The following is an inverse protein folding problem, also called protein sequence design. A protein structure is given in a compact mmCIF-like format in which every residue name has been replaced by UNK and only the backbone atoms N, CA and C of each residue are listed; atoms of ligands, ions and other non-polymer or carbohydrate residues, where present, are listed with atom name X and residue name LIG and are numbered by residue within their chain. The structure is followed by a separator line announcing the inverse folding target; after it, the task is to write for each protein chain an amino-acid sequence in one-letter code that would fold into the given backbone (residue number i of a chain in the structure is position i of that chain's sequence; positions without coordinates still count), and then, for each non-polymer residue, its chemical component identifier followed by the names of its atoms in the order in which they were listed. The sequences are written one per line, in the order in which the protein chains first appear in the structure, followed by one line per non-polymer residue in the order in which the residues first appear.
data_IF_810710068364
#
_entry.id   IF_810710068364
#
_cell.length_a   1.000
_cell.length_b   1.000
_cell.length_c   1.000
_cell.angle_alpha   90.00
_cell.angle_beta   90.00
_cell.angle_gamma   90.00
#
_symmetry.space_group_name_H-M   'P 1'
#
loop_
_entity.id
_entity.type
_entity.pdbx_description
1 polymer ?
#
# COMPACT_ATOMS: atom_id res chain seq x y z
N UNK A 1 31.83 -24.14 -23.44
CA UNK A 1 32.04 -24.28 -22.42
C UNK A 1 32.22 -22.88 -21.92
N UNK A 2 31.37 -22.78 -20.45
CA UNK A 2 30.98 -23.07 -19.80
C UNK A 2 29.56 -21.71 -19.53
N UNK A 3 28.44 -22.15 -19.17
CA UNK A 3 27.89 -21.66 -18.26
C UNK A 3 27.86 -21.35 -17.27
N UNK A 4 27.89 -20.36 -16.66
CA UNK A 4 27.25 -20.02 -14.83
C UNK A 4 25.91 -18.91 -14.96
N UNK A 5 24.82 -19.02 -15.22
CA UNK A 5 23.88 -17.96 -14.74
C UNK A 5 23.77 -18.65 -13.15
N UNK A 6 24.44 -17.98 -12.35
CA UNK A 6 24.18 -17.50 -11.11
C UNK A 6 22.74 -17.36 -11.07
N UNK A 7 21.50 -18.31 -11.13
CA UNK A 7 20.31 -18.37 -10.94
C UNK A 7 20.24 -18.48 -9.02
N UNK A 8 20.74 -17.87 -8.45
CA UNK A 8 20.40 -18.32 -6.67
C UNK A 8 19.18 -17.82 -6.70
N UNK A 9 18.31 -18.78 -6.49
CA UNK A 9 16.93 -18.41 -6.14
C UNK A 9 17.20 -18.42 -4.49
N UNK A 10 17.25 -17.67 -3.94
CA UNK A 10 17.40 -17.57 -2.34
C UNK A 10 16.38 -17.92 -2.04
N UNK A 11 16.19 -18.64 -0.97
CA UNK A 11 14.74 -19.26 -0.18
C UNK A 11 14.76 -18.48 0.76
N UNK A 12 15.57 -17.33 1.31
CA UNK A 12 14.97 -16.22 2.27
C UNK A 12 14.99 -14.79 1.92
N UNK A 13 14.68 -14.53 1.08
CA UNK A 13 14.79 -12.78 0.15
C UNK A 13 13.20 -12.82 -0.43
N UNK A 14 12.33 -11.56 0.29
CA UNK A 14 11.71 -10.91 0.04
C UNK A 14 12.19 -10.36 -1.43
N UNK A 15 10.73 -10.98 -2.46
CA UNK A 15 10.87 -10.47 -3.75
C UNK A 15 9.95 -9.03 -3.87
N UNK A 16 11.02 -8.03 -3.54
CA UNK A 16 10.30 -7.23 -3.49
C UNK A 16 9.20 -6.41 -4.84
N UNK A 17 9.55 -6.67 -5.88
CA UNK A 17 8.64 -6.44 -6.70
C UNK A 17 7.71 -6.99 -6.73
N UNK A 18 7.56 -8.74 -6.48
CA UNK A 18 5.87 -9.32 -6.31
C UNK A 18 5.52 -8.69 -5.12
N UNK A 19 5.84 -8.26 -3.75
CA UNK A 19 5.15 -7.80 -2.94
C UNK A 19 4.53 -6.24 -3.20
N UNK A 20 5.48 -5.13 -4.20
CA UNK A 20 4.56 -4.21 -4.41
C UNK A 20 3.70 -4.38 -5.64
N UNK A 21 3.46 -5.22 -6.81
CA UNK A 21 2.80 -5.34 -7.12
C UNK A 21 1.66 -6.09 -6.60
N UNK A 22 1.78 -6.81 -5.52
CA UNK A 22 0.73 -7.74 -5.20
C UNK A 22 -0.40 -6.49 -4.19
N UNK A 23 0.99 -5.61 -3.57
CA UNK A 23 0.36 -4.54 -2.86
C UNK A 23 -0.69 -3.43 -3.39
N UNK A 24 0.13 -2.82 -4.73
CA UNK A 24 -0.63 -1.93 -5.27
C UNK A 24 -1.91 -2.85 -5.80
N UNK A 25 -2.26 -3.75 -6.50
CA UNK A 25 -3.48 -5.03 -7.04
C UNK A 25 -4.56 -4.86 -6.21
N UNK A 26 -4.35 -4.62 -4.54
CA UNK A 26 -5.21 -5.19 -3.52
C UNK A 26 -5.69 -3.66 -3.92
N UNK A 27 -5.88 -2.26 -4.03
CA UNK A 27 -6.27 -1.34 -3.84
C UNK A 27 -7.15 -1.45 -5.25
N UNK A 28 -7.21 -2.43 -5.69
CA UNK A 28 -7.70 -2.48 -7.16
C UNK A 28 -8.98 -3.39 -7.65
N UNK A 29 -8.57 -4.25 -6.96
CA UNK A 29 -9.18 -5.47 -6.96
C UNK A 29 -10.79 -5.68 -6.40
N UNK A 30 -11.52 -5.67 -7.63
CA UNK A 30 -13.12 -5.87 -7.61
C UNK A 30 -13.73 -6.83 -7.34
N UNK A 31 -13.42 -8.43 -6.49
CA UNK A 31 -13.64 -9.16 -6.79
C UNK A 31 -13.87 -9.17 -4.82
N UNK A 32 -14.97 -8.87 -4.10
CA UNK A 32 -14.79 -8.57 -2.56
C UNK A 32 -14.12 -10.13 -2.16
N UNK A 33 -14.11 -11.51 -2.77
CA UNK A 33 -13.89 -12.84 -1.81
C UNK A 33 -12.11 -12.68 -2.33
N UNK A 34 -11.70 -12.23 -3.10
CA UNK A 34 -10.21 -12.17 -3.96
C UNK A 34 -9.77 -11.13 -2.70
N UNK A 35 -9.95 -10.10 -2.46
CA UNK A 35 -9.72 -8.48 -1.80
C UNK A 35 -9.68 -8.56 -0.83
N UNK A 36 -10.68 -9.87 -0.20
CA UNK A 36 -10.41 -10.06 1.47
C UNK A 36 -9.49 -11.55 1.85
N UNK A 37 -9.15 -12.12 0.61
CA UNK A 37 -8.35 -13.22 0.49
C UNK A 37 -6.73 -12.77 0.40
N UNK A 38 -6.99 -11.05 -0.66
CA UNK A 38 -5.75 -10.88 -0.84
C UNK A 38 -4.51 -9.72 0.53
N UNK A 39 -6.02 -9.26 1.48
CA UNK A 39 -5.63 -8.59 2.43
C UNK A 39 -5.00 -9.64 3.84
N UNK A 40 -5.25 -10.27 4.05
CA UNK A 40 -4.67 -11.57 4.51
C UNK A 40 -4.06 -12.22 4.47
N UNK A 41 -3.46 -12.25 2.94
CA UNK A 41 -2.40 -12.73 2.49
C UNK A 41 -0.81 -12.18 2.78
N UNK A 42 -1.45 -10.58 2.63
CA UNK A 42 -0.44 -9.10 2.53
C UNK A 42 0.02 -8.43 4.07
N UNK A 43 -1.33 -8.60 5.19
CA UNK A 43 -0.88 -8.55 6.02
C UNK A 43 -1.17 -9.14 7.47
N UNK A 44 -0.51 -9.10 7.98
CA UNK A 44 -0.86 -9.86 9.50
C UNK A 44 -2.05 -10.07 10.04
N UNK A 45 -2.31 -11.00 11.10
CA UNK A 45 -3.76 -10.70 11.83
C UNK A 45 -4.02 -9.75 12.52
N UNK A 46 -3.17 -8.82 13.17
CA UNK A 46 -3.17 -7.87 13.91
C UNK A 46 -2.35 -6.80 13.27
N UNK A 47 -2.17 -6.39 11.84
CA UNK A 47 -1.58 -5.58 11.01
C UNK A 47 -2.35 -4.43 11.01
N UNK A 48 -1.57 -3.08 11.16
CA UNK A 48 -2.14 -1.89 10.93
C UNK A 48 -1.73 -1.45 9.77
N UNK A 49 -2.51 -0.39 8.99
CA UNK A 49 -2.58 0.85 8.54
C UNK A 49 -2.91 2.38 8.56
N UNK A 50 -2.07 2.80 8.98
CA UNK A 50 -1.86 4.15 9.35
C UNK A 50 -1.83 5.42 8.30
N UNK A 51 -2.39 6.22 7.66
CA UNK A 51 -2.22 7.37 6.75
C UNK A 51 -2.26 8.60 7.39
N UNK A 52 -1.47 9.37 6.74
CA UNK A 52 -1.41 10.99 6.93
C UNK A 52 -2.55 11.54 6.16
N UNK A 53 -3.22 12.12 7.42
CA UNK A 53 -4.98 12.53 7.19
C UNK A 53 -4.49 13.34 5.77
N UNK A 54 -5.64 14.20 4.77
CA UNK A 54 -5.27 14.91 3.69
C UNK A 54 -4.74 15.90 4.59
N UNK A 55 -3.75 17.37 3.82
CA UNK A 55 -3.70 18.39 4.60
C UNK A 55 -4.95 19.22 5.23
N UNK A 56 -5.86 19.05 4.41
CA UNK A 56 -7.10 19.72 4.64
C UNK A 56 -7.60 19.67 6.27
N UNK A 57 -7.70 18.21 5.90
CA UNK A 57 -7.98 17.59 7.35
C UNK A 57 -7.48 18.13 8.82
N UNK A 58 -6.06 17.85 8.29
CA UNK A 58 -4.87 18.52 9.53
C UNK A 58 -5.19 20.10 9.88
N UNK A 59 -5.08 20.27 9.00
CA UNK A 59 -5.43 21.95 9.18
C UNK A 59 -6.24 22.92 9.95
N UNK A 60 -7.99 21.72 9.31
CA UNK A 60 -9.03 21.87 10.50
C UNK A 60 -8.53 21.49 11.84
N UNK A 61 -7.78 20.43 11.73
CA UNK A 61 -7.91 19.54 13.39
C UNK A 61 -6.56 20.62 14.34
N UNK A 62 -5.98 21.26 13.53
CA UNK A 62 -5.14 22.19 14.12
C UNK A 62 -5.98 23.49 14.18
N UNK A 63 -7.12 24.13 13.82
CA UNK A 63 -7.38 24.79 14.23
C UNK A 63 -8.60 24.87 15.35
N UNK A 64 -8.69 23.76 15.86
CA UNK A 64 -9.68 23.40 16.38
C UNK A 64 -8.93 22.92 17.70
N UNK A 65 -7.55 23.43 17.76
CA UNK A 65 -6.64 23.05 18.86
C UNK A 65 -6.20 21.48 18.76
N UNK A 66 -6.16 20.12 18.53
CA UNK A 66 -5.85 19.44 17.88
C UNK A 66 -4.26 18.98 17.27
N UNK A 67 -3.56 18.67 18.16
CA UNK A 67 -1.70 18.24 17.66
C UNK A 67 -1.67 17.13 16.95
N UNK A 68 -2.69 16.12 17.21
CA UNK A 68 -2.50 15.32 16.12
C UNK A 68 -3.61 14.32 16.07
N UNK A 69 -3.76 14.34 14.56
CA UNK A 69 -4.70 13.67 14.10
C UNK A 69 -4.02 12.16 13.42
N UNK A 70 -4.36 11.04 13.48
CA UNK A 70 -4.24 10.07 12.59
C UNK A 70 -5.69 8.99 12.33
N UNK A 71 -5.21 8.91 11.30
CA UNK A 71 -6.30 7.62 10.36
C UNK A 71 -5.66 6.17 10.61
N UNK A 72 -6.27 5.17 11.13
CA UNK A 72 -5.69 4.15 11.85
C UNK A 72 -7.15 3.13 10.98
N UNK A 73 -6.78 1.86 10.36
CA UNK A 73 -6.95 0.90 9.76
C UNK A 73 -5.95 -0.43 10.60
N UNK A 74 -6.80 -1.32 11.44
CA UNK A 74 -6.47 -2.13 12.40
C UNK A 74 -6.87 -3.95 12.06
N UNK A 75 -5.91 -4.28 11.87
CA UNK A 75 -6.54 -6.02 11.72
C UNK A 75 -7.50 -6.39 10.40
N UNK A 76 -7.35 -7.59 9.66
CA UNK A 76 -7.91 -7.99 8.60
C UNK A 76 -9.35 -6.74 7.81
N UNK A 77 -10.15 -7.08 9.22
CA UNK A 77 -11.87 -6.67 9.13
C UNK A 77 -11.69 -5.27 9.11
N UNK A 78 -10.90 -4.14 9.31
CA UNK A 78 -10.61 -2.73 8.94
C UNK A 78 -10.09 -2.50 7.89
N UNK A 79 -9.12 -3.19 7.70
CA UNK A 79 -8.07 -3.21 6.68
C UNK A 79 -9.07 -3.66 5.08
N UNK A 80 -9.73 -4.30 5.26
CA UNK A 80 -10.86 -4.85 4.23
C UNK A 80 -11.53 -4.02 3.97
N UNK A 81 -12.57 -3.11 5.17
CA UNK A 81 -12.99 -2.24 5.21
C UNK A 81 -12.26 -1.35 4.36
N UNK A 82 -11.26 -0.68 4.70
CA UNK A 82 -10.41 0.59 4.08
C UNK A 82 -10.08 0.33 2.49
N UNK A 83 -9.67 -1.08 2.09
CA UNK A 83 -9.13 -0.93 1.04
C UNK A 83 -10.55 -1.11 0.32
N UNK A 84 -11.85 -1.68 0.41
CA UNK A 84 -12.85 -1.45 -0.04
C UNK A 84 -13.38 -0.26 -0.29
N UNK A 85 -13.34 0.75 0.30
CA UNK A 85 -13.88 1.85 0.33
C UNK A 85 -12.76 2.86 -0.51
N UNK A 86 -11.34 2.38 -0.54
CA UNK A 86 -10.77 2.94 -1.16
C UNK A 86 -11.28 2.61 -3.25
N UNK A 87 -11.73 1.63 -3.47
CA UNK A 87 -12.04 0.75 -4.53
C UNK A 87 -13.18 1.65 -5.04
N UNK A 88 -13.84 1.59 -4.10
CA UNK A 88 -15.35 2.21 -4.54
C UNK A 88 -15.58 3.47 -5.05
N UNK A 89 -14.10 4.26 -4.10
CA UNK A 89 -14.01 5.60 -4.61
C UNK A 89 -13.27 5.77 -5.78
N UNK A 90 -12.52 5.38 -6.12
CA UNK A 90 -11.33 5.73 -7.04
C UNK A 90 -11.06 4.81 -8.28
N UNK A 91 -11.38 3.42 -8.10
CA UNK A 91 -11.33 2.28 -8.83
C UNK A 91 -13.05 2.33 -9.49
N UNK A 92 -13.62 1.76 -8.86
CA UNK A 92 -15.30 1.12 -9.17
C UNK A 92 -15.77 2.08 -10.43
N UNK A 93 -15.68 3.90 -9.84
CA UNK A 93 -16.21 4.62 -11.04
C UNK A 93 -15.76 4.31 -12.19
N UNK A 94 -14.68 3.36 -12.85
CA UNK A 94 -13.51 3.47 -14.05
C UNK A 94 -12.86 4.49 -14.30
N UNK A 95 -12.45 5.58 -12.97
CA UNK A 95 -11.76 6.89 -13.57
C UNK A 95 -10.28 6.95 -13.77
N UNK A 96 -9.90 5.91 -12.58
CA UNK A 96 -8.32 6.19 -12.00
C UNK A 96 -7.82 4.47 -11.80
N UNK A 97 -6.80 4.59 -12.01
CA UNK A 97 -6.20 3.35 -11.64
C UNK A 97 -4.89 3.95 -10.56
N UNK A 98 -4.51 2.72 -9.75
CA UNK A 98 -3.34 3.12 -8.84
C UNK A 98 -2.05 2.41 -9.73
N UNK A 99 -0.82 2.29 -9.61
CA UNK A 99 0.59 2.36 -9.91
C UNK A 99 1.44 2.39 -9.44
N UNK A 100 2.44 0.97 -9.15
CA UNK A 100 4.04 1.06 -8.43
C UNK A 100 4.73 1.87 -9.23
N UNK A 101 5.57 3.07 -8.55
CA UNK A 101 6.70 3.86 -9.21
C UNK A 101 7.94 2.79 -9.66
N UNK A 102 8.13 1.66 -9.45
CA UNK A 102 9.47 1.06 -9.20
C UNK A 102 10.43 1.47 -8.09
N UNK A 103 9.89 1.92 -7.34
CA UNK A 103 11.25 2.62 -6.69
C UNK A 103 11.07 2.10 -5.21
N UNK A 104 11.07 0.44 -5.29
CA UNK A 104 10.95 -0.75 -3.98
C UNK A 104 12.22 -0.25 -3.38
N UNK A 105 12.70 -0.46 -2.24
CA UNK A 105 14.12 -0.45 -1.48
C UNK A 105 13.83 -1.32 -0.53
N UNK A 106 14.53 -1.89 -0.06
CA UNK A 106 14.34 -2.58 1.53
C UNK A 106 15.82 -2.37 2.58
N UNK A 107 15.31 -2.20 3.58
CA UNK A 107 15.86 -1.92 4.35
C UNK A 107 15.43 -3.01 5.87
N UNK A 108 16.79 -3.76 6.37
CA UNK A 108 15.93 -4.98 7.26
C UNK A 108 14.72 -5.76 6.66
N UNK A 109 13.79 -5.52 7.56
CA UNK A 109 12.36 -5.35 7.55
C UNK A 109 11.15 -4.69 6.82
N UNK A 110 12.40 -3.51 6.81
CA UNK A 110 11.66 -2.35 6.13
C UNK A 110 11.41 -2.41 5.07
N UNK A 111 10.59 -2.04 4.17
CA UNK A 111 10.16 -1.88 2.50
C UNK A 111 9.71 -0.54 2.14
N UNK A 112 10.48 0.69 1.55
CA UNK A 112 9.69 1.42 1.14
C UNK A 112 9.83 1.90 -0.51
N UNK A 113 8.17 2.33 -0.81
CA UNK A 113 7.92 2.79 -2.48
C UNK A 113 7.24 3.43 -2.49
N UNK A 114 7.30 4.11 -3.45
CA UNK A 114 6.31 5.23 -4.35
C UNK A 114 5.28 4.63 -5.09
N UNK A 115 3.79 5.20 -5.12
CA UNK A 115 2.41 5.04 -6.07
C UNK A 115 2.13 6.21 -6.59
N UNK A 116 1.28 6.18 -7.75
CA UNK A 116 0.54 6.84 -8.03
C UNK A 116 -0.72 6.48 -8.37
N UNK A 117 -1.97 7.39 -8.36
CA UNK A 117 -3.06 7.61 -9.14
C UNK A 117 -2.98 8.56 -10.10
N UNK A 118 -3.16 7.44 -11.24
CA UNK A 118 -3.55 8.57 -12.38
C UNK A 118 -5.29 8.14 -13.18
N UNK A 119 -5.43 8.98 -13.69
CA UNK A 119 -6.49 8.84 -14.94
C UNK A 119 -6.56 8.19 -15.74
N UNK A 120 -7.28 6.69 -15.93
CA UNK A 120 -7.11 5.47 -16.73
C UNK A 120 -7.29 6.33 -18.58
N UNK A 121 -7.81 7.42 -18.71
CA UNK A 121 -7.99 8.33 -19.78
C UNK A 121 -6.45 8.94 -20.26
N UNK A 122 -5.71 9.13 -19.64
CA UNK A 122 -4.48 10.10 -19.25
C UNK A 122 -4.76 11.52 -18.70
N UNK A 123 -3.52 12.01 -18.33
CA UNK A 123 -3.74 13.41 -17.85
C UNK A 123 -2.50 13.40 -16.82
N UNK A 124 -2.82 14.56 -15.92
CA UNK A 124 -2.11 14.76 -14.66
C UNK A 124 -2.40 13.78 -13.67
N UNK A 125 -1.43 13.59 -12.90
CA UNK A 125 -1.30 12.97 -11.63
C UNK A 125 -2.18 13.32 -10.73
N UNK A 126 -3.02 12.21 -10.52
CA UNK A 126 -4.45 12.98 -9.79
C UNK A 126 -3.95 12.61 -7.88
N UNK A 127 -2.96 11.73 -7.75
CA UNK A 127 -2.37 11.03 -5.98
C UNK A 127 -0.96 10.61 -6.36
N UNK A 128 -0.35 11.16 -5.05
CA UNK A 128 1.35 10.66 -5.20
C UNK A 128 1.63 10.47 -3.59
N UNK A 129 1.60 8.56 -3.40
CA UNK A 129 2.28 8.36 -1.58
C UNK A 129 3.05 7.58 -1.80
N UNK A 130 4.21 8.02 -0.56
CA UNK A 130 5.13 7.33 -0.03
C UNK A 130 4.61 6.35 0.44
N UNK A 131 5.01 4.67 0.44
CA UNK A 131 5.17 4.01 1.62
C UNK A 131 5.78 3.43 2.23
N UNK A 132 5.77 3.17 3.63
CA UNK A 132 6.84 2.17 4.49
C UNK A 132 5.73 1.09 5.33
N UNK A 133 6.73 -0.02 4.66
CA UNK A 133 5.82 -1.56 4.99
C UNK A 133 6.86 -1.84 6.26
N UNK A 134 6.46 -2.21 7.13
CA UNK A 134 7.29 -2.93 8.45
C UNK A 134 6.68 -4.51 8.58
N UNK A 135 8.06 -5.49 8.34
CA UNK A 135 7.20 -6.70 7.87
C UNK A 135 7.92 -7.38 9.22
N UNK A 136 6.81 -8.57 9.17
CA UNK A 136 7.12 -9.52 10.41
C UNK A 136 8.14 -10.82 9.91
N UNK A 137 8.80 -11.61 10.54
CA UNK A 137 9.26 -12.84 10.25
C UNK A 137 8.83 -13.78 9.30
N UNK A 138 7.81 -13.46 8.87
CA UNK A 138 6.62 -14.23 7.82
C UNK A 138 6.72 -13.65 6.54
N UNK A 139 7.30 -12.29 6.80
CA UNK A 139 7.48 -11.57 5.28
C UNK A 139 5.95 -10.63 5.19
N UNK A 140 5.26 -11.03 5.79
CA UNK A 140 3.57 -10.12 6.35
C UNK A 140 3.35 -8.79 6.97
N UNK A 141 2.70 -7.55 6.46
CA UNK A 141 3.02 -6.76 6.94
C UNK A 141 2.12 -6.39 8.22
N UNK A 142 3.00 -6.15 9.25
CA UNK A 142 3.00 -5.41 10.64
C UNK A 142 2.37 -4.08 10.83
N UNK A 143 3.38 -3.50 9.61
CA UNK A 143 2.65 -1.77 9.96
C UNK A 143 3.28 -1.26 8.31
N UNK A 144 2.15 -0.71 8.09
CA UNK A 144 1.91 -0.29 6.79
C UNK A 144 1.92 1.86 7.43
N UNK A 145 2.45 2.32 6.69
CA UNK A 145 2.45 4.09 6.67
C UNK A 145 2.84 4.27 5.06
N UNK A 146 1.20 5.22 5.33
CA UNK A 146 0.71 5.90 3.91
C UNK A 146 0.95 7.10 4.28
N UNK A 147 2.35 8.32 2.73
CA UNK A 147 2.23 9.60 3.19
C UNK A 147 1.91 10.16 1.85
N UNK A 148 0.88 11.01 2.18
CA UNK A 148 0.60 11.39 0.71
C UNK A 148 1.63 12.89 0.56
N UNK A 149 2.50 12.32 -0.68
CA UNK A 149 2.94 13.60 -1.77
C UNK A 149 2.47 14.35 -2.37
N UNK A 150 2.10 15.85 -2.30
CA UNK A 150 1.16 16.88 -2.69
C UNK A 150 0.41 17.62 -1.68
#
# INVERSE_FOLDING_TARGET
MTVIHDRRISMTGIDLKNLTDRYVAVWSESDPAHRRAAVRELWSTDGVHVLQPPREMRQAAEGLGFDRLVLEARGHDELEARVTRAYETFIAPGTFVFRSLGSAERLHDVVKFRWEMVPRDGGDVAGVGLEILVLGADGRIVSDYQFIEG
#
